data_IF_487265660956
#
_entry.id   IF_487265660956
#
_cell.length_a   1.000
_cell.length_b   1.000
_cell.length_c   1.000
_cell.angle_alpha   90.00
_cell.angle_beta   90.00
_cell.angle_gamma   90.00
#
_symmetry.space_group_name_H-M   'P 1'
#
loop_
_entity.id
_entity.type
_entity.pdbx_description
1 polymer ?
#
# COMPACT_ATOMS: atom_id res chain seq x y z
N UNK A 1 16.48 7.24 -52.59
CA UNK A 1 16.14 8.17 -52.08
C UNK A 1 15.72 8.18 -50.38
N UNK A 2 16.10 8.94 -49.30
CA UNK A 2 15.81 8.49 -47.91
C UNK A 2 14.89 8.92 -47.64
N UNK A 3 14.17 8.63 -46.15
CA UNK A 3 12.62 8.46 -45.89
C UNK A 3 12.73 10.35 -45.62
N UNK A 4 13.65 10.61 -45.20
CA UNK A 4 13.82 12.15 -44.89
C UNK A 4 13.91 12.91 -46.11
N UNK A 5 13.84 12.66 -47.67
CA UNK A 5 13.70 13.15 -48.70
C UNK A 5 12.64 13.19 -49.09
N UNK A 6 11.52 12.18 -48.63
CA UNK A 6 10.49 12.20 -49.08
C UNK A 6 9.56 12.88 -47.97
N UNK A 7 9.44 12.93 -47.04
CA UNK A 7 8.74 13.62 -45.85
C UNK A 7 8.95 15.11 -46.20
N UNK A 8 10.35 15.53 -46.54
CA UNK A 8 10.13 16.85 -47.51
C UNK A 8 9.44 17.09 -48.45
N UNK A 9 9.30 16.44 -49.13
CA UNK A 9 8.52 16.50 -50.57
C UNK A 9 6.85 16.81 -50.47
N UNK A 10 6.63 15.32 -49.29
CA UNK A 10 5.08 15.90 -48.81
C UNK A 10 4.72 16.73 -48.11
N UNK A 11 5.59 17.48 -47.30
CA UNK A 11 5.64 18.69 -46.43
C UNK A 11 5.88 19.92 -47.28
N UNK A 12 6.38 19.84 -48.14
CA UNK A 12 6.41 20.73 -49.57
C UNK A 12 5.26 21.00 -50.61
N UNK A 13 4.51 19.59 -50.51
CA UNK A 13 3.16 19.82 -51.42
C UNK A 13 1.71 19.88 -50.54
N UNK A 14 1.99 19.52 -49.06
CA UNK A 14 0.96 20.49 -48.42
C UNK A 14 1.19 21.76 -48.08
N UNK A 15 1.97 22.66 -48.20
CA UNK A 15 2.00 24.02 -48.06
C UNK A 15 1.77 24.85 -49.25
N UNK A 16 2.27 24.12 -50.27
CA UNK A 16 1.76 24.28 -51.69
C UNK A 16 -0.05 24.31 -52.25
N UNK A 17 -0.39 22.85 -51.81
CA UNK A 17 -1.81 22.72 -51.16
C UNK A 17 -2.64 23.70 -50.83
N UNK A 18 -2.10 24.04 -49.51
CA UNK A 18 -2.81 25.16 -48.58
C UNK A 18 -2.77 26.86 -49.21
N UNK A 19 -1.40 27.09 -49.94
CA UNK A 19 -1.35 28.15 -50.34
C UNK A 19 -2.19 28.36 -52.03
N UNK A 20 -2.51 27.07 -52.97
CA UNK A 20 -3.34 27.35 -54.20
C UNK A 20 -4.65 27.16 -53.57
N UNK A 21 -5.18 26.35 -53.06
CA UNK A 21 -6.45 26.12 -52.72
C UNK A 21 -6.82 27.29 -52.14
N UNK A 22 -6.04 28.06 -50.73
CA UNK A 22 -6.46 29.60 -50.50
C UNK A 22 -6.19 30.94 -51.90
N UNK A 23 -5.47 30.91 -52.58
CA UNK A 23 -5.28 31.53 -53.75
C UNK A 23 -6.61 31.48 -54.51
N UNK A 24 -6.77 30.17 -54.90
CA UNK A 24 -8.18 30.17 -55.41
C UNK A 24 -9.63 30.44 -54.79
N UNK A 25 -9.73 30.24 -53.67
CA UNK A 25 -11.31 30.96 -52.90
C UNK A 25 -11.12 32.14 -52.45
N UNK A 26 -10.11 33.13 -52.87
CA UNK A 26 -9.58 34.23 -53.09
C UNK A 26 -10.21 34.42 -54.05
N UNK A 27 -9.21 34.39 -55.12
CA UNK A 27 -9.42 34.99 -56.55
C UNK A 27 -11.17 34.34 -56.85
N UNK A 28 -11.57 32.90 -56.52
CA UNK A 28 -13.24 33.45 -56.96
C UNK A 28 -14.03 34.07 -56.09
N UNK A 29 -13.75 34.14 -54.64
CA UNK A 29 -14.29 35.21 -53.91
C UNK A 29 -14.35 36.88 -55.12
N UNK A 30 -13.38 37.31 -55.54
CA UNK A 30 -12.67 38.33 -55.84
C UNK A 30 -13.64 38.60 -57.20
N UNK A 31 -14.26 37.45 -57.96
CA UNK A 31 -14.42 37.78 -59.69
C UNK A 31 -16.52 37.41 -58.82
N UNK A 32 -16.56 37.27 -58.05
CA UNK A 32 -17.92 36.28 -57.30
C UNK A 32 -18.49 38.47 -56.86
N UNK A 33 -17.36 38.66 -56.28
CA UNK A 33 -17.67 40.03 -55.43
C UNK A 33 -17.50 41.53 -56.74
N UNK A 34 -17.09 41.30 -57.59
CA UNK A 34 -16.85 42.28 -59.23
C UNK A 34 -17.92 41.84 -59.57
N UNK A 35 -18.69 40.66 -59.51
CA UNK A 35 -19.93 40.70 -60.57
C UNK A 35 -21.19 41.32 -59.63
N UNK A 36 -21.36 40.87 -58.18
CA UNK A 36 -22.82 41.65 -57.46
C UNK A 36 -22.23 42.86 -57.65
N UNK A 37 -20.92 43.33 -57.81
CA UNK A 37 -20.65 44.95 -57.75
C UNK A 37 -21.41 45.81 -58.88
N UNK A 38 -21.30 45.17 -59.99
CA UNK A 38 -21.55 45.47 -61.35
C UNK A 38 -23.26 45.15 -61.19
N UNK A 39 -23.87 44.80 -60.76
CA UNK A 39 -25.13 43.82 -60.97
C UNK A 39 -26.52 45.60 -60.74
N UNK A 40 -26.99 46.24 -61.43
CA UNK A 40 -27.97 47.33 -61.09
C UNK A 40 -29.34 46.44 -61.04
N UNK A 41 -29.58 45.50 -60.72
CA UNK A 41 -30.79 44.62 -60.42
C UNK A 41 -31.05 44.18 -58.82
N UNK A 42 -29.84 44.88 -58.52
CA UNK A 42 -30.09 44.14 -56.69
C UNK A 42 -30.21 45.15 -56.14
N UNK A 43 -30.95 45.23 -55.40
CA UNK A 43 -30.72 46.39 -53.97
C UNK A 43 -30.12 46.78 -53.71
N UNK A 44 -29.72 47.93 -52.73
CA UNK A 44 -28.14 48.65 -52.01
C UNK A 44 -27.82 47.67 -50.78
N UNK A 45 -29.18 47.19 -49.99
CA UNK A 45 -28.62 46.82 -48.63
C UNK A 45 -28.46 45.04 -49.14
N UNK A 46 -29.18 44.60 -50.23
CA UNK A 46 -29.22 43.18 -50.11
C UNK A 46 -27.77 42.93 -50.84
N UNK A 47 -27.48 43.97 -51.78
CA UNK A 47 -25.94 43.72 -52.04
C UNK A 47 -24.79 43.84 -51.24
N UNK A 48 -25.23 44.46 -50.09
CA UNK A 48 -24.63 44.56 -49.26
C UNK A 48 -24.32 43.24 -47.98
N UNK A 49 -25.54 42.97 -47.72
CA UNK A 49 -25.61 41.64 -47.18
C UNK A 49 -24.51 40.43 -47.61
N UNK A 50 -24.91 40.20 -49.19
CA UNK A 50 -24.60 39.09 -49.98
C UNK A 50 -23.22 39.48 -50.09
N UNK A 51 -22.51 40.04 -50.20
CA UNK A 51 -21.23 40.60 -49.99
C UNK A 51 -20.29 40.13 -48.66
N UNK A 52 -21.55 40.99 -47.74
CA UNK A 52 -20.40 40.01 -46.05
C UNK A 52 -20.81 38.41 -46.16
N UNK A 53 -22.17 38.05 -46.26
CA UNK A 53 -21.96 36.42 -46.66
C UNK A 53 -21.26 35.81 -46.80
N UNK A 54 -20.77 36.46 -48.60
CA UNK A 54 -19.68 35.75 -49.18
C UNK A 54 -18.35 35.40 -48.37
N UNK A 55 -17.87 36.82 -48.05
CA UNK A 55 -17.06 37.10 -47.45
C UNK A 55 -16.69 36.02 -45.76
N UNK A 56 -17.89 36.39 -45.09
CA UNK A 56 -17.70 35.07 -44.18
C UNK A 56 -17.53 33.78 -44.69
N UNK A 57 -18.63 32.95 -45.07
CA UNK A 57 -18.66 31.95 -45.27
C UNK A 57 -17.53 31.56 -46.66
N UNK A 58 -16.59 32.64 -47.58
CA UNK A 58 -15.57 31.93 -47.85
C UNK A 58 -14.16 32.09 -46.79
N UNK A 59 -14.07 32.73 -45.32
CA UNK A 59 -13.37 32.78 -44.51
C UNK A 59 -13.50 31.68 -43.81
N UNK A 60 -14.60 30.56 -43.27
CA UNK A 60 -14.71 29.84 -42.94
C UNK A 60 -14.44 28.51 -43.82
N UNK A 61 -14.71 28.13 -45.26
CA UNK A 61 -14.40 27.68 -46.10
C UNK A 61 -12.71 27.44 -46.01
N UNK A 62 -12.09 28.61 -45.83
CA UNK A 62 -10.91 28.14 -46.01
C UNK A 62 -10.15 27.94 -44.93
N UNK A 63 -10.62 28.10 -43.55
CA UNK A 63 -10.41 27.79 -42.21
C UNK A 63 -10.40 26.06 -42.15
N UNK A 64 -12.17 25.84 -42.37
CA UNK A 64 -12.63 24.45 -42.78
C UNK A 64 -11.21 23.65 -43.74
N UNK A 65 -10.94 23.88 -44.86
CA UNK A 65 -10.29 23.37 -45.92
C UNK A 65 -8.64 23.42 -45.51
N UNK A 66 -8.20 24.64 -44.55
CA UNK A 66 -7.06 24.27 -43.92
C UNK A 66 -6.72 23.28 -42.84
N UNK A 67 -7.74 22.98 -41.97
CA UNK A 67 -7.81 22.18 -41.29
C UNK A 67 -8.13 20.85 -41.99
N UNK A 68 -8.66 20.84 -42.90
CA UNK A 68 -8.64 19.32 -43.64
C UNK A 68 -7.04 18.92 -43.95
N UNK A 69 -6.41 19.93 -44.44
CA UNK A 69 -5.51 19.44 -45.40
C UNK A 69 -4.30 19.42 -44.05
N UNK A 70 -3.97 19.77 -42.73
CA UNK A 70 -3.20 19.59 -42.09
C UNK A 70 -3.88 18.67 -41.04
N UNK A 71 -4.53 18.27 -40.96
CA UNK A 71 -5.29 17.25 -40.33
C UNK A 71 -4.73 15.82 -39.71
N UNK A 72 -3.98 15.21 -40.87
CA UNK A 72 -2.85 14.11 -40.68
C UNK A 72 -1.60 14.43 -39.86
N UNK A 73 -1.13 15.51 -40.41
CA UNK A 73 -0.05 16.42 -39.52
C UNK A 73 -0.71 16.35 -38.12
N UNK A 74 -1.37 17.35 -37.57
CA UNK A 74 -1.74 17.39 -36.25
C UNK A 74 -2.25 15.88 -35.68
N UNK A 75 -2.37 14.66 -36.64
CA UNK A 75 -3.17 13.46 -35.88
C UNK A 75 -1.70 12.92 -35.57
N UNK A 76 -0.63 12.66 -36.92
CA UNK A 76 0.93 12.51 -36.12
C UNK A 76 1.19 13.15 -34.86
N UNK A 77 1.58 14.74 -34.88
CA UNK A 77 1.76 15.43 -33.66
C UNK A 77 1.03 14.89 -32.63
N UNK A 78 -0.39 14.38 -32.74
CA UNK A 78 -1.39 14.24 -30.90
C UNK A 78 -0.93 13.01 -30.76
N UNK A 79 -0.78 11.96 -31.73
CA UNK A 79 0.19 10.59 -31.71
C UNK A 79 1.82 10.53 -31.03
N UNK A 80 2.27 11.70 -31.33
CA UNK A 80 3.76 11.63 -30.52
C UNK A 80 3.83 11.96 -29.53
N UNK A 81 2.96 13.02 -28.84
CA UNK A 81 2.95 13.96 -27.61
C UNK A 81 1.85 12.56 -26.71
N UNK A 82 1.22 12.10 -27.04
CA UNK A 82 0.10 11.14 -26.38
C UNK A 82 1.87 9.70 -25.76
N UNK A 83 2.13 9.24 -27.10
CA UNK A 83 3.15 8.27 -27.04
C UNK A 83 4.27 8.96 -25.45
N UNK A 84 4.73 10.24 -25.65
CA UNK A 84 5.93 10.86 -24.86
C UNK A 84 5.33 10.89 -23.77
N UNK A 85 3.69 11.69 -23.29
CA UNK A 85 2.62 12.00 -22.19
C UNK A 85 2.86 10.22 -21.58
N UNK A 86 2.84 9.09 -22.24
CA UNK A 86 2.22 7.78 -21.84
C UNK A 86 3.68 7.54 -21.28
N UNK A 87 4.78 7.61 -22.03
CA UNK A 87 6.33 7.08 -21.53
C UNK A 87 6.63 8.08 -20.29
N UNK A 88 6.16 9.33 -20.27
CA UNK A 88 6.05 10.08 -18.80
C UNK A 88 5.92 9.68 -17.71
N UNK A 89 4.79 9.29 -17.53
CA UNK A 89 3.87 9.18 -16.91
C UNK A 89 3.76 7.96 -16.22
N UNK A 90 4.51 6.88 -17.32
CA UNK A 90 4.91 5.60 -16.52
C UNK A 90 5.97 5.24 -15.72
N UNK A 91 7.75 6.58 -16.41
CA UNK A 91 8.65 6.54 -16.02
C UNK A 91 8.37 7.34 -14.61
N UNK A 92 7.08 8.21 -14.49
CA UNK A 92 7.31 8.96 -12.75
C UNK A 92 6.09 8.78 -12.22
N UNK A 93 5.50 7.14 -12.50
CA UNK A 93 4.62 6.35 -11.49
C UNK A 93 4.80 6.60 -9.94
N UNK A 94 5.80 6.03 -9.64
CA UNK A 94 6.51 5.37 -8.33
C UNK A 94 6.23 6.74 -7.73
N UNK A 95 7.03 8.19 -8.60
CA UNK A 95 6.62 9.35 -7.35
C UNK A 95 5.63 10.14 -7.51
N UNK A 96 5.04 9.43 -8.48
CA UNK A 96 3.31 9.71 -8.62
C UNK A 96 2.43 9.17 -7.07
N UNK A 97 2.76 7.71 -7.16
CA UNK A 97 2.50 6.94 -6.09
C UNK A 97 2.51 7.79 -4.51
N UNK A 98 3.97 7.89 -4.29
CA UNK A 98 4.39 8.50 -3.73
C UNK A 98 3.77 9.67 -2.96
N UNK A 99 3.18 10.84 -3.88
CA UNK A 99 2.45 11.97 -3.65
C UNK A 99 1.16 11.48 -3.05
N UNK A 100 0.81 10.65 -3.75
CA UNK A 100 -0.72 9.94 -3.43
C UNK A 100 -0.50 9.82 -2.37
N UNK A 101 0.11 8.81 -1.65
CA UNK A 101 -0.13 8.06 -0.77
C UNK A 101 0.44 8.78 0.42
N UNK A 102 1.32 10.14 0.24
CA UNK A 102 1.17 11.14 1.29
C UNK A 102 -0.43 12.07 1.49
N UNK A 103 -0.96 12.36 0.49
CA UNK A 103 -2.55 12.77 0.31
C UNK A 103 -3.46 12.10 1.28
N UNK A 104 -3.30 10.71 0.62
CA UNK A 104 -4.17 9.19 1.37
C UNK A 104 -3.35 9.44 3.03
N UNK A 105 -2.40 9.69 3.41
CA UNK A 105 -1.87 9.85 4.96
C UNK A 105 -2.16 11.01 5.71
N UNK A 106 -2.66 12.28 5.09
CA UNK A 106 -2.96 13.80 5.35
C UNK A 106 -4.47 13.73 5.72
N UNK A 107 -5.21 12.59 4.80
CA UNK A 107 -6.62 12.58 4.73
C UNK A 107 -7.11 11.76 6.14
N UNK A 108 -6.25 10.31 5.76
CA UNK A 108 -7.00 9.19 6.64
C UNK A 108 -6.29 8.80 7.78
N UNK A 109 -5.28 9.72 8.07
CA UNK A 109 -4.14 10.07 9.05
C UNK A 109 -4.11 7.97 10.11
N UNK A 110 -3.83 7.29 9.26
CA UNK A 110 -3.68 6.12 9.77
C UNK A 110 -2.77 5.90 10.76
N UNK A 111 -1.59 6.61 10.78
CA UNK A 111 -0.79 6.98 12.25
C UNK A 111 -0.51 8.08 12.17
N UNK A 112 0.76 7.93 13.31
CA UNK A 112 1.24 8.97 13.62
C UNK A 112 2.54 9.12 13.87
N UNK A 113 3.50 10.08 14.26
CA UNK A 113 4.78 10.24 14.60
C UNK A 113 4.92 9.70 15.98
N UNK A 114 5.46 8.50 16.64
CA UNK A 114 5.56 7.68 17.48
C UNK A 114 4.98 6.47 17.55
N UNK A 115 3.93 6.27 16.49
CA UNK A 115 3.38 4.89 16.25
C UNK A 115 4.17 3.90 16.39
N UNK A 116 3.57 2.73 16.53
CA UNK A 116 4.43 1.27 16.27
C UNK A 116 3.22 0.94 14.95
N UNK A 117 4.18 0.94 14.10
CA UNK A 117 3.58 0.67 12.65
C UNK A 117 3.99 -1.04 11.77
N UNK A 118 3.16 -1.61 10.66
CA UNK A 118 3.35 -2.47 9.92
C UNK A 118 3.39 -1.93 8.89
N UNK A 119 4.48 -1.80 7.74
CA UNK A 119 3.72 -1.48 6.62
C UNK A 119 5.03 -2.56 5.30
N UNK A 120 3.89 -3.40 4.81
CA UNK A 120 3.73 -4.07 3.85
C UNK A 120 5.24 -5.42 5.01
N UNK A 121 6.35 -5.67 5.07
CA UNK A 121 6.71 -6.95 5.62
C UNK A 121 8.07 -6.05 7.02
N UNK A 122 7.53 -4.50 6.52
CA UNK A 122 8.70 -3.81 7.89
C UNK A 122 7.62 -3.29 8.91
N UNK A 123 8.09 -3.54 9.96
CA UNK A 123 7.64 -3.24 11.59
C UNK A 123 8.71 -2.06 12.08
N UNK A 124 8.15 -1.28 12.70
CA UNK A 124 8.75 0.14 13.49
C UNK A 124 8.19 0.65 14.05
N UNK A 125 8.44 1.77 14.44
CA UNK A 125 7.85 2.90 15.17
C UNK A 125 8.46 4.39 14.34
N UNK A 126 7.22 4.76 14.27
CA UNK A 126 7.72 6.24 13.26
C UNK A 126 8.16 7.16 13.91
N UNK A 127 9.53 7.60 13.03
CA UNK A 127 10.21 8.77 13.49
C UNK A 127 9.93 9.87 12.64
N UNK A 128 9.41 9.81 11.50
CA UNK A 128 9.21 11.06 10.96
C UNK A 128 8.52 11.05 9.37
N UNK A 129 7.59 11.49 9.11
CA UNK A 129 6.61 11.40 7.36
C UNK A 129 7.39 13.00 6.51
N UNK A 130 7.64 11.95 5.79
CA UNK A 130 7.84 13.09 4.79
C UNK A 130 7.18 13.36 3.72
N UNK A 131 6.94 13.85 2.07
CA UNK A 131 6.41 14.11 1.45
C UNK A 131 6.28 12.57 0.44
N UNK A 132 7.22 11.92 0.27
CA UNK A 132 7.56 10.75 -0.23
C UNK A 132 7.86 9.56 0.48
N UNK A 133 8.43 9.64 1.76
CA UNK A 133 8.72 8.48 2.60
C UNK A 133 8.34 8.57 3.73
N UNK A 134 8.11 7.65 4.78
CA UNK A 134 7.79 7.27 6.26
C UNK A 134 9.11 7.26 6.77
N UNK A 135 9.79 7.56 7.92
CA UNK A 135 11.08 7.15 8.24
C UNK A 135 10.55 5.98 9.59
N UNK A 136 11.06 5.13 10.01
CA UNK A 136 10.80 3.85 10.74
C UNK A 136 11.92 3.66 11.59
N UNK A 137 11.76 3.46 12.61
CA UNK A 137 12.61 2.69 13.62
C UNK A 137 12.37 1.37 13.81
N UNK A 138 13.57 0.18 13.28
CA UNK A 138 12.73 -0.60 12.85
C UNK A 138 12.70 -1.66 14.60
N UNK A 139 11.30 -2.39 14.72
CA UNK A 139 11.17 -3.13 16.05
C UNK A 139 10.81 -4.51 15.54
N UNK A 140 12.01 -5.57 16.30
CA UNK A 140 11.59 -6.96 15.58
C UNK A 140 10.90 -7.52 16.44
N UNK A 141 9.58 -7.24 15.71
CA UNK A 141 8.44 -8.16 16.34
C UNK A 141 7.88 -9.39 15.48
N UNK A 142 8.58 -9.48 14.43
CA UNK A 142 8.13 -10.71 13.85
C UNK A 142 8.58 -12.01 14.30
N UNK A 143 10.12 -12.03 14.84
CA UNK A 143 10.33 -12.93 16.21
C UNK A 143 10.13 -12.76 17.50
N UNK A 144 9.18 -12.17 17.86
CA UNK A 144 9.04 -11.92 19.03
C UNK A 144 9.39 -10.94 20.55
N UNK A 145 10.27 -10.52 19.90
CA UNK A 145 11.53 -9.99 20.56
C UNK A 145 10.98 -8.42 21.12
N UNK A 146 10.21 -7.71 20.04
CA UNK A 146 9.49 -6.14 20.61
C UNK A 146 10.71 -5.57 20.64
N UNK A 147 11.82 -5.41 20.75
CA UNK A 147 13.40 -4.78 20.58
C UNK A 147 13.30 -3.82 19.66
N UNK A 148 14.12 -2.89 19.59
CA UNK A 148 14.41 -2.36 18.66
C UNK A 148 15.80 -2.64 17.88
N UNK A 149 15.99 -3.06 16.93
CA UNK A 149 17.20 -3.57 16.29
C UNK A 149 18.58 -2.22 16.03
N UNK A 150 18.30 -0.69 16.24
CA UNK A 150 19.38 0.01 15.95
C UNK A 150 19.30 0.32 14.68
N UNK A 151 18.11 -0.09 13.62
CA UNK A 151 18.26 -0.03 12.66
C UNK A 151 16.72 1.41 12.03
N UNK A 152 17.14 2.02 11.34
CA UNK A 152 15.94 2.77 10.30
C UNK A 152 15.86 2.43 9.10
N UNK A 153 14.38 2.61 9.03
CA UNK A 153 14.27 2.06 7.51
C UNK A 153 13.43 3.30 6.97
N UNK A 154 13.63 3.54 6.01
CA UNK A 154 13.03 4.49 4.95
C UNK A 154 12.03 3.78 3.65
N UNK A 155 10.69 4.15 4.33
CA UNK A 155 9.37 3.50 3.46
C UNK A 155 8.40 4.13 2.53
N UNK A 156 8.91 4.24 1.19
CA UNK A 156 7.78 5.39 0.22
C UNK A 156 7.05 4.95 0.34
N UNK A 157 6.26 6.23 0.25
CA UNK A 157 4.63 6.54 0.82
C UNK A 157 3.60 5.70 -0.44
N UNK A 158 3.98 5.52 -1.34
CA UNK A 158 3.86 4.32 -1.90
C UNK A 158 2.93 3.25 -1.86
N UNK A 159 3.66 2.89 -1.20
CA UNK A 159 3.35 1.54 -0.08
C UNK A 159 1.72 1.51 0.82
N UNK A 160 1.30 3.19 0.88
CA UNK A 160 0.44 3.15 1.87
C UNK A 160 -0.65 3.05 0.83
N UNK A 161 -0.63 3.22 -0.40
CA UNK A 161 -1.46 2.85 -1.57
C UNK A 161 -1.61 1.65 -2.42
N UNK A 162 -0.67 0.81 -1.91
CA UNK A 162 -1.51 -0.67 -2.67
C UNK A 162 -1.12 -1.81 -2.05
N UNK A 163 -0.52 -1.27 -0.75
CA UNK A 163 -0.23 -2.10 0.81
C UNK A 163 -1.35 -1.84 1.77
N UNK A 164 -1.48 -3.01 2.56
CA UNK A 164 -1.78 -3.18 4.02
C UNK A 164 -1.09 -2.14 5.27
N UNK A 165 -1.20 -1.25 5.43
CA UNK A 165 -1.08 -0.75 6.59
C UNK A 165 -1.41 -1.41 7.89
N UNK A 166 -0.59 -1.93 8.79
CA UNK A 166 -1.53 -2.16 10.26
C UNK A 166 -0.99 -1.00 11.37
N UNK A 167 -1.72 -0.62 12.36
CA UNK A 167 -1.32 0.24 13.24
C UNK A 167 -1.10 -0.68 14.26
N UNK A 168 0.03 -0.79 15.03
CA UNK A 168 0.22 -1.52 16.13
C UNK A 168 0.41 -0.98 17.57
N UNK A 169 0.00 0.31 17.71
CA UNK A 169 0.11 0.85 18.52
C UNK A 169 -0.33 0.26 20.22
N UNK A 170 -2.08 -0.50 19.62
CA UNK A 170 -2.40 -0.99 20.47
C UNK A 170 -1.14 -2.18 21.43
N UNK A 171 -0.19 -2.73 20.71
CA UNK A 171 0.82 -3.82 21.31
C UNK A 171 2.37 -2.75 21.60
N UNK A 172 2.19 -1.13 21.64
CA UNK A 172 3.16 -0.78 22.00
C UNK A 172 3.45 -0.68 23.81
N UNK A 173 2.67 -1.25 24.59
CA UNK A 173 2.10 -1.01 26.17
C UNK A 173 2.08 -2.38 26.77
N UNK A 174 0.90 -2.94 25.95
CA UNK A 174 0.94 -4.34 26.21
C UNK A 174 0.72 -5.67 25.05
N UNK A 175 1.11 -6.61 24.56
CA UNK A 175 1.13 -7.67 23.81
C UNK A 175 0.69 -8.89 24.31
N UNK A 176 -0.30 -8.89 23.00
CA UNK A 176 -1.08 -10.49 23.18
C UNK A 176 -0.01 -11.70 22.49
N UNK A 177 1.41 -12.64 23.61
CA UNK A 177 2.49 -12.45 22.73
C UNK A 177 1.76 -14.65 23.29
N UNK A 178 2.59 -15.05 21.86
CA UNK A 178 1.77 -16.64 22.06
C UNK A 178 3.29 -17.06 21.62
N UNK A 179 3.92 -18.30 22.39
CA UNK A 179 4.71 -18.68 22.18
C UNK A 179 5.01 -20.70 22.42
N UNK A 180 5.41 -21.47 21.86
CA UNK A 180 5.55 -22.64 21.82
C UNK A 180 6.64 -23.60 22.56
N UNK A 181 6.37 -24.10 22.91
CA UNK A 181 7.43 -25.50 23.72
C UNK A 181 7.29 -26.14 23.15
N UNK A 182 8.36 -27.14 22.46
CA UNK A 182 8.21 -28.63 20.86
C UNK A 182 8.84 -29.54 22.76
N UNK A 183 8.39 -30.68 22.77
CA UNK A 183 8.86 -31.81 23.22
C UNK A 183 8.58 -32.99 22.97
N UNK A 184 9.64 -33.93 22.57
CA UNK A 184 9.43 -35.21 22.71
C UNK A 184 8.14 -35.83 22.87
N UNK A 185 7.60 -36.48 22.32
CA UNK A 185 6.78 -37.76 22.45
C UNK A 185 7.20 -39.08 23.67
N UNK A 186 7.35 -38.38 25.03
CA UNK A 186 7.37 -39.20 26.26
C UNK A 186 6.16 -39.96 27.00
N UNK A 187 6.74 -40.92 27.51
CA UNK A 187 5.52 -41.08 28.76
C UNK A 187 4.85 -40.30 29.92
N UNK A 188 5.03 -39.13 29.34
CA UNK A 188 4.61 -38.25 30.27
C UNK A 188 3.23 -37.69 29.42
N UNK A 189 2.07 -37.47 31.07
CA UNK A 189 0.91 -36.89 30.59
C UNK A 189 1.18 -35.71 30.38
N UNK A 190 0.91 -34.33 29.65
CA UNK A 190 1.18 -33.28 29.92
C UNK A 190 -0.30 -32.30 30.26
N UNK A 191 -1.02 -33.47 30.03
CA UNK A 191 -2.19 -32.44 31.13
C UNK A 191 -2.35 -32.35 32.46
N UNK A 192 -1.78 -33.38 33.31
CA UNK A 192 -1.25 -33.46 34.67
C UNK A 192 -0.82 -32.21 34.64
N UNK A 193 0.15 -31.98 34.01
CA UNK A 193 1.01 -30.45 34.23
C UNK A 193 0.64 -29.13 33.73
N UNK A 194 -0.51 -29.54 33.04
CA UNK A 194 -1.25 -27.82 32.65
C UNK A 194 -1.71 -27.26 33.99
N UNK A 195 -2.25 -27.40 34.44
CA UNK A 195 -3.07 -27.15 36.24
C UNK A 195 -2.04 -26.21 36.51
N UNK A 196 -0.29 -27.06 36.81
CA UNK A 196 0.42 -26.59 38.21
C UNK A 196 1.26 -25.40 36.95
N UNK A 197 1.52 -25.41 35.65
CA UNK A 197 1.84 -24.49 34.64
C UNK A 197 0.95 -23.32 34.46
N UNK A 198 -0.27 -23.57 34.16
CA UNK A 198 -1.28 -22.61 34.69
C UNK A 198 -1.10 -21.40 35.87
N UNK A 199 -0.80 -22.54 37.00
CA UNK A 199 -0.75 -21.73 38.28
C UNK A 199 0.28 -20.61 38.19
N UNK A 200 1.14 -21.33 37.32
CA UNK A 200 2.51 -20.66 37.60
C UNK A 200 2.58 -19.21 36.71
N UNK A 201 2.39 -19.21 35.33
CA UNK A 201 2.00 -18.56 34.41
C UNK A 201 1.35 -16.91 35.05
N UNK A 202 0.22 -17.69 35.63
CA UNK A 202 -1.03 -16.60 36.34
C UNK A 202 -0.34 -15.63 37.52
N UNK A 203 0.71 -16.67 38.24
CA UNK A 203 1.26 -16.15 39.48
C UNK A 203 2.82 -15.03 38.64
N UNK A 204 3.13 -15.02 37.82
CA UNK A 204 4.27 -14.53 36.88
C UNK A 204 3.81 -13.29 36.09
N UNK A 205 2.26 -13.65 35.86
CA UNK A 205 1.32 -12.45 35.19
C UNK A 205 0.66 -11.24 36.21
N UNK A 206 0.69 -11.97 37.68
CA UNK A 206 -0.33 -11.07 38.21
C UNK A 206 -0.38 -9.41 38.72
N UNK A 207 1.43 -9.45 38.60
CA UNK A 207 1.74 -7.91 39.00
C UNK A 207 1.69 -7.05 38.48
N UNK A 208 0.86 -7.28 36.59
CA UNK A 208 0.30 -6.79 36.00
C UNK A 208 -1.00 -6.65 35.18
N UNK A 209 -1.60 -7.63 36.09
CA UNK A 209 -2.94 -8.26 35.71
C UNK A 209 -4.23 -7.15 35.34
N UNK A 210 -3.75 -6.53 36.83
CA UNK A 210 -4.93 -5.40 36.92
C UNK A 210 -4.91 -4.00 35.64
N UNK A 211 -3.92 -3.74 35.55
CA UNK A 211 -3.27 -2.73 34.38
C UNK A 211 -3.62 -3.38 32.87
N UNK A 212 -3.19 -4.54 32.88
CA UNK A 212 -3.82 -5.47 31.80
C UNK A 212 -5.31 -5.55 31.07
N UNK A 213 -5.83 -6.11 32.44
CA UNK A 213 -7.65 -5.64 32.40
C UNK A 213 -8.13 -4.29 32.08
N UNK A 214 -7.79 -3.36 32.39
CA UNK A 214 -7.89 -2.11 32.64
C UNK A 214 -7.61 -1.61 30.99
N UNK A 215 -6.20 -1.82 29.99
CA UNK A 215 -6.29 -1.48 29.11
C UNK A 215 -6.74 -2.60 28.06
N UNK A 216 -7.20 -3.50 28.53
CA UNK A 216 -8.15 -4.67 27.54
C UNK A 216 -9.11 -3.90 27.31
N UNK A 217 -10.10 -3.67 28.54
CA UNK A 217 -11.58 -3.17 28.63
C UNK A 217 -11.36 -1.37 27.95
N UNK A 218 -10.35 -1.03 27.64
CA UNK A 218 -10.32 0.63 27.62
C UNK A 218 -10.35 0.24 25.76
N UNK A 219 -10.08 -0.76 25.17
CA UNK A 219 -9.66 -1.20 23.63
C UNK A 219 -10.64 -1.69 23.25
N UNK A 220 -11.37 -2.65 23.84
CA UNK A 220 -13.23 -3.51 23.75
C UNK A 220 -14.05 -2.21 23.28
N UNK A 221 -14.30 -1.50 24.52
CA UNK A 221 -15.04 0.00 24.65
C UNK A 221 -14.65 1.30 23.17
N UNK A 222 -13.29 1.02 23.25
CA UNK A 222 -13.42 2.10 21.60
C UNK A 222 -13.24 0.70 20.62
N UNK A 223 -13.10 -0.22 20.16
CA UNK A 223 -13.14 -0.88 19.28
C UNK A 223 -14.93 -1.65 18.66
N UNK A 224 -15.71 -1.65 20.15
CA UNK A 224 -17.04 -2.19 20.38
C UNK A 224 -16.48 -3.75 19.75
N UNK A 225 -15.80 -4.38 20.15
CA UNK A 225 -15.26 -5.88 20.09
C UNK A 225 -14.67 -6.82 21.19
N UNK A 226 -15.09 -8.09 21.39
CA UNK A 226 -14.78 -8.72 22.31
C UNK A 226 -13.08 -8.77 22.53
N UNK A 227 -11.77 -8.92 22.70
CA UNK A 227 -10.63 -9.37 22.48
C UNK A 227 -10.75 -10.47 23.56
N UNK A 228 -10.12 -11.52 23.52
CA UNK A 228 -8.92 -12.34 23.82
C UNK A 228 -8.53 -12.01 25.40
N UNK A 229 -8.80 -12.37 26.17
CA UNK A 229 -8.72 -11.41 27.93
C UNK A 229 -7.35 -11.54 28.31
N UNK A 230 -6.70 -10.84 29.17
CA UNK A 230 -5.49 -10.67 29.74
C UNK A 230 -5.25 -11.90 30.25
N UNK A 231 -6.29 -13.30 31.12
CA UNK A 231 -5.82 -14.03 31.34
C UNK A 231 -5.14 -15.14 30.76
N UNK A 232 -3.98 -15.42 31.24
CA UNK A 232 -2.96 -16.36 30.07
C UNK A 232 -3.85 -17.58 29.58
N UNK A 233 -3.42 -18.27 28.57
CA UNK A 233 -4.17 -19.62 27.74
C UNK A 233 -2.88 -20.89 27.72
N UNK A 234 -3.42 -21.58 27.80
CA UNK A 234 -2.39 -22.85 27.66
C UNK A 234 -3.21 -23.89 26.29
N UNK A 235 -2.63 -24.26 25.48
CA UNK A 235 -3.17 -24.95 24.46
C UNK A 235 -1.86 -26.16 24.01
N UNK A 236 -2.42 -27.11 24.12
CA UNK A 236 -1.50 -28.50 24.25
C UNK A 236 -2.07 -29.46 22.56
N UNK A 237 -1.34 -29.26 21.78
CA UNK A 237 -1.31 -30.43 20.65
C UNK A 237 0.00 -31.24 20.48
N UNK A 238 -0.12 -31.56 18.78
CA UNK A 238 0.90 -32.90 18.64
C UNK A 238 1.42 -32.00 17.19
N UNK A 239 2.39 -32.17 17.09
CA UNK A 239 3.34 -31.81 15.97
C UNK A 239 3.23 -32.85 14.71
N UNK A 240 2.89 -32.38 13.65
CA UNK A 240 3.38 -33.85 12.42
C UNK A 240 4.60 -34.47 12.57
N UNK A 241 5.23 -34.27 13.21
CA UNK A 241 6.15 -35.38 13.45
C UNK A 241 6.01 -36.31 14.88
N UNK A 242 5.26 -36.14 15.15
CA UNK A 242 4.41 -36.63 16.91
C UNK A 242 4.58 -36.52 18.10
N UNK A 243 5.38 -34.90 18.13
CA UNK A 243 5.93 -34.37 19.30
C UNK A 243 5.08 -33.95 19.84
N UNK A 244 5.39 -33.17 21.19
CA UNK A 244 4.13 -32.65 21.81
C UNK A 244 4.69 -31.35 21.56
N UNK A 245 3.55 -30.40 21.73
CA UNK A 245 3.35 -28.76 21.40
C UNK A 245 2.62 -28.45 22.75
N UNK A 246 3.55 -27.62 23.29
CA UNK A 246 2.70 -26.77 24.23
C UNK A 246 2.83 -25.21 23.72
N UNK A 247 1.82 -24.85 23.89
CA UNK A 247 1.09 -23.15 23.11
C UNK A 247 0.64 -22.15 24.14
N UNK A 248 1.72 -21.72 24.46
CA UNK A 248 1.29 -20.55 25.74
C UNK A 248 1.01 -19.07 25.58
N UNK A 249 -0.75 -18.88 25.52
CA UNK A 249 -0.38 -17.30 25.16
C UNK A 249 -0.80 -16.13 26.60
N UNK A 250 0.08 -15.64 26.61
CA UNK A 250 0.34 -14.29 27.94
C UNK A 250 -0.33 -12.71 27.19
N UNK A 251 -1.17 -12.11 28.20
CA UNK A 251 -0.87 -10.75 27.82
C UNK A 251 0.05 -9.92 28.67
N UNK A 252 1.07 -9.34 28.42
CA UNK A 252 2.02 -8.78 29.18
C UNK A 252 2.53 -7.45 28.30
N UNK A 253 3.21 -6.62 29.49
CA UNK A 253 4.15 -5.86 28.92
C UNK A 253 4.81 -5.69 27.45
N UNK A 254 5.20 -5.40 26.33
CA UNK A 254 6.16 -5.41 25.72
C UNK A 254 7.84 -5.28 25.71
N UNK A 255 7.80 -4.73 27.40
CA UNK A 255 9.24 -4.63 27.30
C UNK A 255 9.39 -5.83 28.20
N UNK A 256 8.42 -6.59 28.97
CA UNK A 256 8.84 -7.79 29.77
C UNK A 256 8.45 -9.21 28.82
N UNK A 257 8.03 -9.04 27.68
CA UNK A 257 7.84 -10.17 27.08
C UNK A 257 8.47 -11.28 26.75
N UNK A 258 10.10 -11.08 26.69
CA UNK A 258 10.84 -11.89 26.47
C UNK A 258 11.61 -12.61 28.12
N UNK A 259 11.94 -11.60 28.81
CA UNK A 259 11.74 -12.15 30.41
C UNK A 259 10.81 -12.80 30.70
N UNK A 260 9.44 -12.63 30.67
CA UNK A 260 8.40 -13.37 30.62
C UNK A 260 8.38 -14.72 30.25
N UNK A 261 8.66 -15.05 29.13
CA UNK A 261 8.90 -15.96 28.03
C UNK A 261 9.69 -17.44 28.46
N UNK A 262 11.28 -15.99 28.93
CA UNK A 262 12.15 -17.44 29.25
C UNK A 262 11.96 -17.67 30.77
N UNK A 263 11.22 -16.94 31.83
CA UNK A 263 10.90 -17.61 32.95
C UNK A 263 9.46 -18.86 33.11
N UNK A 264 8.85 -18.31 32.35
CA UNK A 264 7.79 -19.46 31.94
C UNK A 264 8.23 -20.71 31.41
N UNK A 265 8.99 -20.73 30.80
CA UNK A 265 9.97 -21.96 30.09
C UNK A 265 10.94 -22.52 30.75
N UNK A 266 11.55 -21.50 31.63
CA UNK A 266 12.29 -22.15 32.82
C UNK A 266 11.34 -23.32 33.67
N UNK A 267 10.46 -22.44 33.85
CA UNK A 267 8.99 -23.44 35.40
C UNK A 267 8.13 -24.12 34.73
N UNK A 268 8.43 -24.54 33.63
CA UNK A 268 7.80 -25.60 32.43
C UNK A 268 9.09 -26.78 32.21
N UNK A 269 10.46 -26.22 32.25
CA UNK A 269 11.34 -27.36 32.05
C UNK A 269 11.24 -28.23 33.65
N UNK A 270 11.39 -26.86 34.86
CA UNK A 270 11.35 -27.70 36.02
C UNK A 270 10.49 -28.69 36.15
N UNK A 271 9.07 -28.22 36.12
CA UNK A 271 7.75 -29.13 36.29
C UNK A 271 7.80 -30.53 35.07
N UNK A 272 8.72 -30.33 34.06
CA UNK A 272 9.01 -31.86 33.05
C UNK A 272 9.56 -32.32 33.46
N UNK A 273 11.21 -32.05 33.79
CA UNK A 273 12.15 -32.92 34.39
C UNK A 273 11.53 -33.61 35.71
N UNK A 274 11.13 -32.34 36.67
CA UNK A 274 10.31 -33.34 37.61
C UNK A 274 9.37 -34.83 37.55
N UNK A 275 8.59 -34.38 36.50
CA UNK A 275 7.52 -35.15 36.09
C UNK A 275 8.34 -37.05 35.43
N UNK A 276 9.59 -36.21 34.66
CA UNK A 276 10.32 -37.28 34.13
C UNK A 276 10.71 -38.38 35.07
N UNK A 277 11.58 -37.90 35.94
CA UNK A 277 12.41 -38.45 37.03
C UNK A 277 10.68 -39.28 37.73
N UNK A 278 9.96 -38.61 38.06
CA UNK A 278 8.90 -39.90 38.38
C UNK A 278 8.81 -40.49 37.85
N UNK A 279 8.16 -40.70 36.34
CA UNK A 279 8.29 -41.58 35.54
C UNK A 279 9.16 -42.60 35.59
N UNK A 280 10.58 -42.23 35.81
CA UNK A 280 11.85 -43.09 35.62
C UNK A 280 11.69 -44.19 37.08
N UNK A 281 11.62 -43.49 38.23
CA UNK A 281 11.59 -44.04 39.43
C UNK A 281 10.01 -45.09 39.48
N UNK A 282 9.14 -45.04 38.95
CA UNK A 282 8.02 -45.20 38.74
C UNK A 282 8.54 -46.88 38.04
N UNK A 283 8.71 -46.58 37.02
CA UNK A 283 9.78 -47.70 35.86
C UNK A 283 10.24 -49.07 36.74
N UNK A 284 11.45 -48.30 37.35
CA UNK A 284 12.57 -48.73 37.90
C UNK A 284 11.84 -49.69 39.12
N UNK A 285 10.53 -49.13 39.90
CA UNK A 285 9.90 -49.80 41.30
C UNK A 285 9.37 -50.92 40.58
N UNK A 286 8.70 -51.03 39.55
CA UNK A 286 8.20 -51.94 38.76
C UNK A 286 9.09 -53.16 38.40
N UNK A 287 10.13 -53.15 37.80
CA UNK A 287 10.91 -54.06 37.79
C UNK A 287 11.71 -54.82 38.58
N UNK A 288 11.68 -54.16 40.14
CA UNK A 288 12.36 -54.82 40.92
C UNK A 288 11.27 -55.52 42.14
N UNK A 289 10.09 -55.33 41.27
CA UNK A 289 8.53 -55.78 42.42
C UNK A 289 8.34 -57.15 41.49
N UNK A 290 8.80 -57.84 39.94
CA UNK A 290 8.68 -58.24 39.29
C UNK A 290 9.52 -59.23 39.08
#
# INVERSE_FOLDING_TARGET
MSLFELDKLIQNNQLFAAVTVTAGILFVRMIWQKLLRKSTKINSETRRNLINSLRNSSHLLIAVLLIAIWLPELRHFALSVAAFVAAFVLATREFIQCLTGSLYHVSTKPYAVGDWVQIGPNYGEVLAIHMLSTELYEVDIAHGNYGFTGRTLTVPNSLLVVGVVKNLNFTRRFAYHTFSIVRDAEDINLFLLKDRLMASVRSSCEHFRDVGRRYNKMLENRLDIVIPGPDPVIHISSSELGENVITIGIFCPTVEVEEMEQKITEEFMELWYSAKQAVIAQKEALKHAS
#
